data_IF_414394735807
#
_entry.id   IF_414394735807
#
_cell.length_a   1.000
_cell.length_b   1.000
_cell.length_c   1.000
_cell.angle_alpha   90.00
_cell.angle_beta   90.00
_cell.angle_gamma   90.00
#
_symmetry.space_group_name_H-M   'P 1'
#
loop_
_entity.id
_entity.type
_entity.pdbx_description
1 polymer ?
#
# COMPACT_ATOMS: atom_id res chain seq x y z
N UNK A 1 -21.19 -28.65 -10.85
CA UNK A 1 -22.37 -29.45 -10.82
C UNK A 1 -21.98 -30.27 -9.31
N UNK A 2 -22.77 -29.58 -8.24
CA UNK A 2 -22.53 -30.35 -7.03
C UNK A 2 -23.34 -31.07 -6.73
N UNK A 3 -23.11 -32.41 -6.69
CA UNK A 3 -24.43 -33.96 -6.12
C UNK A 3 -25.22 -33.70 -5.23
N UNK A 4 -26.37 -33.13 -5.58
CA UNK A 4 -27.40 -33.34 -4.48
C UNK A 4 -27.23 -34.58 -4.17
N UNK A 5 -27.32 -34.95 -2.85
CA UNK A 5 -27.25 -36.25 -2.18
C UNK A 5 -28.59 -36.91 -2.36
N UNK A 6 -28.66 -37.76 -3.03
CA UNK A 6 -30.39 -38.96 -3.26
C UNK A 6 -31.07 -38.60 -2.13
N UNK A 7 -30.51 -38.74 -0.79
CA UNK A 7 -31.13 -38.73 0.48
C UNK A 7 -32.07 -37.92 0.75
N UNK A 8 -31.71 -36.77 0.02
CA UNK A 8 -32.18 -35.30 0.40
C UNK A 8 -33.52 -35.49 -0.59
N UNK A 9 -33.57 -36.23 -1.54
CA UNK A 9 -34.84 -36.14 -2.37
C UNK A 9 -35.72 -37.18 -2.42
N UNK A 10 -37.16 -36.66 -2.03
CA UNK A 10 -38.27 -37.23 -1.43
C UNK A 10 -38.99 -37.87 -2.78
N UNK A 11 -39.36 -39.25 -3.02
CA UNK A 11 -39.73 -39.58 -3.78
C UNK A 11 -40.93 -40.25 -3.41
N UNK A 12 -41.58 -40.64 -4.47
CA UNK A 12 -42.82 -41.23 -4.80
C UNK A 12 -43.25 -42.24 -4.47
N UNK A 13 -44.42 -42.95 -4.03
CA UNK A 13 -44.22 -44.22 -4.66
C UNK A 13 -43.69 -44.96 -5.87
N UNK A 14 -43.80 -44.75 -6.32
CA UNK A 14 -42.81 -44.98 -7.91
C UNK A 14 -41.23 -44.68 -7.99
N UNK A 15 -40.88 -44.19 -6.91
CA UNK A 15 -39.58 -43.95 -6.95
C UNK A 15 -38.85 -42.60 -7.55
N UNK A 16 -40.00 -42.02 -8.18
CA UNK A 16 -39.88 -40.31 -8.67
C UNK A 16 -39.48 -39.18 -8.07
N UNK A 17 -38.43 -38.90 -7.83
CA UNK A 17 -38.28 -37.83 -7.17
C UNK A 17 -39.50 -36.50 -7.12
N UNK A 18 -40.33 -36.00 -6.42
CA UNK A 18 -41.27 -35.16 -5.74
C UNK A 18 -40.61 -34.11 -5.47
N UNK A 19 -39.80 -33.77 -4.10
CA UNK A 19 -39.83 -32.80 -3.45
C UNK A 19 -38.34 -32.80 -3.05
N UNK A 20 -37.31 -31.82 -2.46
CA UNK A 20 -36.13 -31.77 -1.86
C UNK A 20 -36.37 -31.83 -0.31
N UNK A 21 -36.15 -32.77 0.72
CA UNK A 21 -36.23 -32.03 2.04
C UNK A 21 -35.82 -31.00 2.72
N UNK A 22 -36.88 -30.01 2.94
CA UNK A 22 -36.32 -28.55 3.09
C UNK A 22 -35.52 -28.49 4.14
N UNK A 23 -35.44 -29.40 5.29
CA UNK A 23 -34.81 -29.52 6.50
C UNK A 23 -33.28 -29.69 6.25
N UNK A 24 -33.02 -30.96 5.18
CA UNK A 24 -31.97 -31.26 5.25
C UNK A 24 -31.05 -30.73 4.70
N UNK A 25 -31.96 -29.62 3.54
CA UNK A 25 -31.17 -28.66 2.70
C UNK A 25 -30.57 -27.71 3.45
N UNK A 26 -31.83 -27.40 4.19
CA UNK A 26 -30.89 -26.23 5.46
C UNK A 26 -30.14 -26.70 6.37
N UNK A 27 -29.94 -27.48 6.61
CA UNK A 27 -28.65 -27.76 7.20
C UNK A 27 -27.27 -28.20 6.87
N UNK A 28 -27.56 -28.29 5.45
CA UNK A 28 -26.29 -28.29 4.62
C UNK A 28 -26.03 -27.16 3.93
N UNK A 29 -26.88 -26.26 3.81
CA UNK A 29 -26.48 -24.67 3.64
C UNK A 29 -26.30 -23.97 5.20
N UNK A 30 -26.71 -24.45 6.10
CA UNK A 30 -26.04 -23.78 7.29
C UNK A 30 -24.80 -23.99 7.41
N UNK A 31 -23.82 -25.28 7.51
CA UNK A 31 -22.82 -25.83 7.08
C UNK A 31 -21.63 -25.24 5.71
N UNK A 32 -22.26 -25.13 4.62
CA UNK A 32 -21.75 -24.17 3.90
C UNK A 32 -21.20 -22.58 4.57
N UNK A 33 -22.80 -22.00 4.97
CA UNK A 33 -22.66 -20.58 5.23
C UNK A 33 -21.74 -20.35 6.03
N UNK A 34 -21.48 -21.70 7.32
CA UNK A 34 -20.67 -21.29 8.40
C UNK A 34 -19.42 -21.86 8.04
N UNK A 35 -18.69 -22.43 6.71
CA UNK A 35 -17.59 -22.45 6.32
C UNK A 35 -17.03 -21.53 5.35
N UNK A 36 -17.98 -20.72 4.58
CA UNK A 36 -17.77 -19.56 4.02
C UNK A 36 -17.34 -18.32 4.98
N UNK A 37 -18.32 -18.18 5.94
CA UNK A 37 -18.18 -17.41 7.18
C UNK A 37 -16.86 -17.36 7.92
N UNK A 38 -16.29 -18.56 8.44
CA UNK A 38 -14.94 -18.88 8.52
C UNK A 38 -13.67 -18.40 7.80
N UNK A 39 -14.06 -19.00 6.29
CA UNK A 39 -13.17 -18.32 5.25
C UNK A 39 -12.67 -17.25 4.90
N UNK A 40 -14.16 -16.19 5.40
CA UNK A 40 -14.39 -14.71 5.21
C UNK A 40 -13.70 -14.29 6.21
N UNK A 41 -13.50 -14.60 7.57
CA UNK A 41 -13.27 -14.17 8.65
C UNK A 41 -11.95 -14.20 8.59
N UNK A 42 -10.97 -15.49 8.06
CA UNK A 42 -9.58 -15.79 8.07
C UNK A 42 -8.74 -14.88 6.82
N UNK A 43 -9.92 -14.68 5.91
CA UNK A 43 -9.39 -13.47 4.83
C UNK A 43 -8.99 -11.97 5.32
N UNK A 44 -10.32 -11.97 6.00
CA UNK A 44 -10.03 -10.49 6.78
C UNK A 44 -8.74 -10.03 7.75
N UNK A 45 -8.60 -11.25 8.58
CA UNK A 45 -7.37 -11.38 9.59
C UNK A 45 -6.03 -10.67 8.91
N UNK A 46 -6.05 -11.86 7.52
CA UNK A 46 -5.12 -11.98 6.86
C UNK A 46 -4.56 -10.99 6.22
N UNK A 47 -5.55 -10.01 5.71
CA UNK A 47 -5.24 -8.82 4.77
C UNK A 47 -5.54 -7.58 6.09
N UNK A 48 -5.71 -7.73 7.15
CA UNK A 48 -5.61 -6.66 8.31
C UNK A 48 -4.15 -7.18 9.09
N UNK A 49 -3.09 -7.77 8.76
CA UNK A 49 -2.04 -8.24 8.96
C UNK A 49 -1.06 -7.87 7.92
N UNK A 50 -1.24 -8.32 6.45
CA UNK A 50 -0.80 -7.71 5.29
C UNK A 50 -0.85 -5.80 5.56
N UNK A 51 -1.72 -5.46 6.05
CA UNK A 51 -1.75 -3.97 5.73
C UNK A 51 -1.15 -3.40 6.96
N UNK A 52 -1.21 -4.35 8.03
CA UNK A 52 0.03 -3.75 8.99
C UNK A 52 1.22 -3.20 8.53
N UNK A 53 2.00 -4.92 7.94
CA UNK A 53 3.16 -4.94 7.53
C UNK A 53 3.99 -3.83 6.44
N UNK A 54 2.26 -3.52 5.28
CA UNK A 54 2.84 -2.75 4.68
C UNK A 54 3.18 -1.21 5.25
N UNK A 55 2.18 -0.91 6.32
CA UNK A 55 1.94 0.68 6.24
C UNK A 55 3.50 0.50 7.40
N UNK A 56 4.17 -0.46 7.77
CA UNK A 56 5.16 -0.64 8.89
C UNK A 56 6.49 -0.25 7.99
N UNK A 57 6.46 -0.79 6.23
CA UNK A 57 7.45 -0.63 5.41
C UNK A 57 7.41 0.63 4.66
N UNK A 58 6.05 1.13 4.96
CA UNK A 58 6.30 2.51 4.16
C UNK A 58 6.72 3.66 5.39
N UNK A 59 6.42 3.48 6.63
CA UNK A 59 7.18 4.13 7.53
C UNK A 59 8.91 3.80 7.83
N UNK A 60 8.82 3.22 7.83
CA UNK A 60 10.68 2.78 7.11
C UNK A 60 11.29 3.26 6.22
N UNK A 61 10.74 3.29 4.55
CA UNK A 61 10.87 3.81 3.93
C UNK A 61 10.93 5.66 3.71
N UNK A 62 10.26 5.60 4.53
CA UNK A 62 10.02 7.52 4.91
C UNK A 62 11.01 7.82 5.64
N UNK A 63 11.49 7.38 6.70
CA UNK A 63 12.48 7.48 7.39
C UNK A 63 13.40 7.49 6.81
N UNK A 64 13.93 6.07 5.99
CA UNK A 64 15.27 5.97 5.18
C UNK A 64 15.50 7.14 4.47
N UNK A 65 14.24 7.87 3.66
CA UNK A 65 14.07 9.07 2.89
C UNK A 65 14.53 9.92 3.54
N UNK A 66 13.94 10.03 4.79
CA UNK A 66 14.60 11.94 5.20
C UNK A 66 15.83 11.51 5.32
N UNK A 67 16.53 10.40 5.95
CA UNK A 67 17.77 10.80 6.41
C UNK A 67 18.52 10.75 5.32
N UNK A 68 18.26 9.75 4.22
CA UNK A 68 19.19 10.40 2.84
C UNK A 68 19.24 11.92 2.12
N UNK A 69 17.71 12.28 2.41
CA UNK A 69 17.38 13.57 1.99
C UNK A 69 18.53 14.38 3.05
N UNK A 70 18.61 14.75 4.16
CA UNK A 70 19.33 15.30 5.26
C UNK A 70 21.11 14.76 5.13
N UNK A 71 21.17 14.01 4.58
CA UNK A 71 22.70 13.60 4.68
C UNK A 71 23.58 14.56 3.03
N UNK A 72 22.17 14.41 2.17
CA UNK A 72 22.25 15.38 1.08
C UNK A 72 22.94 16.27 1.58
N UNK A 73 22.15 17.32 1.90
CA UNK A 73 21.79 18.79 1.84
C UNK A 73 23.04 19.03 3.39
N UNK A 74 23.65 18.34 4.41
CA UNK A 74 24.67 18.36 4.70
C UNK A 74 25.93 17.72 3.68
N UNK A 75 26.50 17.29 2.42
CA UNK A 75 26.99 17.25 1.82
C UNK A 75 27.01 18.48 0.62
N UNK A 76 26.65 19.47 0.69
CA UNK A 76 26.66 20.57 -0.20
C UNK A 76 27.38 21.60 0.10
N UNK A 77 28.55 22.26 -0.42
CA UNK A 77 29.60 22.68 -0.44
C UNK A 77 29.04 24.19 0.09
N UNK A 78 29.73 24.54 0.95
CA UNK A 78 29.37 26.37 1.39
C UNK A 78 29.58 27.28 0.49
N UNK A 79 28.65 27.96 -0.19
CA UNK A 79 28.57 29.42 -1.42
C UNK A 79 30.26 29.57 -1.03
N UNK A 80 30.83 29.42 -2.18
CA UNK A 80 32.47 30.56 -2.41
C UNK A 80 32.23 31.58 -2.49
N UNK A 81 31.81 32.55 -1.84
CA UNK A 81 31.71 33.95 -1.75
C UNK A 81 33.35 34.68 -2.22
N UNK A 82 33.29 34.48 -3.82
CA UNK A 82 34.32 34.90 -4.69
C UNK A 82 34.71 36.68 -4.11
N UNK A 83 34.95 36.84 -2.72
CA UNK A 83 35.99 38.23 -2.67
C UNK A 83 37.24 38.22 -3.14
N UNK A 84 37.06 38.60 -4.61
CA UNK A 84 38.04 39.16 -5.95
C UNK A 84 38.57 40.03 -5.30
N UNK A 85 38.75 40.47 -3.87
CA UNK A 85 39.86 41.45 -3.44
C UNK A 85 41.39 42.10 -4.51
N UNK A 86 41.15 43.02 -5.23
CA UNK A 86 42.47 42.93 -6.27
C UNK A 86 42.87 44.35 -6.09
N UNK A 87 43.24 44.92 -5.30
CA UNK A 87 43.82 46.35 -5.35
C UNK A 87 44.73 46.68 -6.01
N UNK A 88 44.60 47.39 -7.54
CA UNK A 88 45.77 48.22 -7.87
C UNK A 88 45.68 49.46 -8.37
N UNK A 89 45.95 50.38 -7.51
CA UNK A 89 46.26 51.73 -7.67
C UNK A 89 47.47 51.91 -8.66
N UNK A 90 47.35 52.69 -9.59
CA UNK A 90 48.12 53.46 -10.14
C UNK A 90 47.80 55.00 -10.79
N UNK A 91 48.39 55.62 -10.02
CA UNK A 91 48.66 56.69 -10.70
C UNK A 91 48.16 57.74 -11.86
N UNK A 92 47.54 58.86 -12.03
CA UNK A 92 47.87 60.01 -12.71
C UNK A 92 47.87 60.47 -14.04
N UNK A 93 47.57 61.60 -14.19
CA UNK A 93 47.65 62.95 -14.97
C UNK A 93 47.18 63.24 -15.85
N UNK A 94 46.63 64.49 -15.98
CA UNK A 94 46.30 65.50 -17.16
C UNK A 94 45.45 64.92 -18.26
N UNK A 95 44.33 65.91 -18.85
CA UNK A 95 44.02 67.42 -18.78
C UNK A 95 42.79 67.96 -18.45
N UNK A 96 42.37 69.14 -18.08
CA UNK A 96 42.47 70.81 -18.20
C UNK A 96 41.76 70.32 -19.62
N UNK A 97 40.68 71.12 -19.50
CA UNK A 97 39.98 72.50 -19.99
C UNK A 97 39.39 72.56 -21.60
N UNK A 98 38.11 73.35 -21.27
CA UNK A 98 37.44 73.84 -22.39
C UNK A 98 36.67 73.28 -22.97
N UNK A 99 35.53 73.06 -23.51
CA UNK A 99 34.77 74.41 -23.18
C UNK A 99 33.25 74.25 -23.28
#
# INVERSE_FOLDING_TARGET
MEKVNPDLVARDDQGKAYTVRYEAVNAMLLNEFLKEHRKVEQQRKDFEAALARQQKQIEALTAGLQKVSAQLELSKPAPQTGERSGSRTHIAATESDSS
#
